data_IF_884584938073
#
_entry.id   IF_884584938073
#
_cell.length_a   1.000
_cell.length_b   1.000
_cell.length_c   1.000
_cell.angle_alpha   90.00
_cell.angle_beta   90.00
_cell.angle_gamma   90.00
#
_symmetry.space_group_name_H-M   'P 1'
#
loop_
_entity.id
_entity.type
_entity.pdbx_description
1 polymer ?
#
# COMPACT_ATOMS: atom_id res chain seq x y z
N UNK A 1 -8.23 -14.07 3.30
CA UNK A 1 -6.97 -12.97 3.74
C UNK A 1 -6.83 -13.42 5.35
N UNK A 2 -5.74 -13.30 5.52
CA UNK A 2 -5.37 -13.35 7.32
C UNK A 2 -5.89 -11.97 7.76
N UNK A 3 -6.21 -12.07 8.97
CA UNK A 3 -6.65 -10.73 9.36
C UNK A 3 -5.50 -10.53 10.26
N UNK A 4 -4.74 -9.81 9.63
CA UNK A 4 -3.49 -8.64 10.20
C UNK A 4 -3.49 -8.04 10.86
N UNK A 5 -3.45 -7.54 12.04
CA UNK A 5 -3.86 -6.64 12.93
C UNK A 5 -3.32 -5.26 12.49
N UNK A 6 -3.69 -3.57 12.97
CA UNK A 6 -2.92 -2.41 12.26
C UNK A 6 -1.34 -2.53 11.55
N UNK A 7 -1.63 -1.81 10.34
CA UNK A 7 -0.43 -1.90 9.52
C UNK A 7 0.47 -1.02 10.32
N UNK A 8 1.77 -0.76 9.95
CA UNK A 8 3.12 0.03 10.82
C UNK A 8 2.37 1.43 10.34
N UNK A 9 1.59 1.97 9.15
CA UNK A 9 1.49 3.37 9.10
C UNK A 9 -0.11 3.73 9.90
N UNK A 10 -0.52 2.73 10.33
CA UNK A 10 -2.00 2.74 11.00
C UNK A 10 -1.74 2.95 12.27
N UNK A 11 -0.56 2.15 12.84
CA UNK A 11 -0.40 2.42 13.60
C UNK A 11 0.73 4.06 14.71
N UNK A 12 1.62 4.14 13.63
CA UNK A 12 2.79 5.07 13.87
C UNK A 12 1.95 6.52 12.99
N UNK A 13 0.94 6.54 11.65
CA UNK A 13 0.93 7.52 11.47
C UNK A 13 -0.47 7.71 10.47
N UNK A 14 -1.67 7.20 11.45
CA UNK A 14 -2.43 7.26 10.95
C UNK A 14 -3.31 8.37 10.36
N UNK A 15 -3.04 9.68 9.90
CA UNK A 15 -2.80 10.87 9.81
C UNK A 15 -2.11 11.24 8.28
N UNK A 16 -1.07 10.28 7.75
CA UNK A 16 -0.71 10.82 6.75
C UNK A 16 -0.84 10.64 5.88
N UNK A 17 -0.80 11.53 4.90
CA UNK A 17 -1.62 12.13 3.62
C UNK A 17 -0.37 11.69 2.38
N UNK A 18 0.68 10.68 2.44
CA UNK A 18 1.52 10.27 1.82
C UNK A 18 0.85 9.19 0.95
N UNK A 19 0.79 9.92 -0.43
CA UNK A 19 0.56 8.93 -1.68
C UNK A 19 0.78 7.79 -1.68
N UNK A 20 1.94 7.08 -1.33
CA UNK A 20 2.05 5.72 -1.38
C UNK A 20 1.41 4.88 -0.01
N UNK A 21 2.07 5.42 1.65
CA UNK A 21 1.67 4.44 2.08
C UNK A 21 0.78 5.31 3.16
N UNK A 22 -0.20 6.39 3.27
CA UNK A 22 -0.37 7.36 3.87
C UNK A 22 -2.29 6.90 4.32
N UNK A 23 -2.10 6.50 4.98
CA UNK A 23 -4.16 6.31 5.83
C UNK A 23 -5.00 7.13 4.95
N UNK A 24 -4.92 8.04 5.33
CA UNK A 24 -5.71 9.41 5.37
C UNK A 24 -5.57 9.84 3.73
N UNK A 25 -5.22 9.76 2.69
CA UNK A 25 -4.95 9.92 1.30
C UNK A 25 -5.95 8.91 0.80
N UNK A 26 -7.38 9.05 0.31
CA UNK A 26 -8.07 8.14 -0.40
C UNK A 26 -7.71 8.68 -1.74
N UNK A 27 -6.80 8.90 -2.19
CA UNK A 27 -6.67 8.92 -3.79
C UNK A 27 -4.96 8.26 -3.76
N UNK A 28 -4.33 7.91 -3.16
CA UNK A 28 -3.29 7.05 -2.39
C UNK A 28 -3.26 5.69 -3.01
N UNK A 29 -2.44 5.05 -2.68
CA UNK A 29 -2.01 3.94 -3.13
C UNK A 29 -2.35 3.17 -1.64
N UNK A 30 -2.53 3.72 -0.52
CA UNK A 30 -2.49 3.01 0.88
C UNK A 30 -2.08 1.90 1.03
N UNK A 31 -0.95 1.74 0.67
CA UNK A 31 -0.28 0.43 1.14
C UNK A 31 0.23 0.42 2.37
N UNK A 32 -0.55 -1.03 3.10
CA UNK A 32 -0.16 -1.56 4.02
C UNK A 32 1.07 -2.17 4.65
N UNK A 33 1.84 -2.01 5.14
CA UNK A 33 3.04 -3.02 5.63
C UNK A 33 2.48 -3.35 6.97
N UNK A 34 3.09 -4.62 7.02
CA UNK A 34 2.95 -5.87 8.19
C UNK A 34 4.33 -5.92 8.62
N UNK A 35 4.92 -6.06 9.60
CA UNK A 35 6.32 -6.99 10.74
C UNK A 35 6.33 -8.34 10.16
N UNK A 36 7.43 -8.68 9.40
CA UNK A 36 7.19 -10.52 9.57
C UNK A 36 8.90 -10.12 10.20
N UNK A 37 9.48 -12.02 9.80
CA UNK A 37 10.39 -12.11 10.17
C UNK A 37 12.18 -11.93 9.81
N UNK A 38 11.54 -10.98 8.61
CA UNK A 38 12.86 -10.41 7.96
C UNK A 38 12.35 -8.91 7.64
N UNK A 39 11.44 -8.16 8.37
CA UNK A 39 11.34 -6.91 8.20
C UNK A 39 9.81 -6.92 8.08
N UNK A 40 9.28 -6.11 6.78
CA UNK A 40 8.28 -5.74 6.41
C UNK A 40 8.06 -6.31 5.02
N UNK A 41 6.39 -6.84 5.38
CA UNK A 41 5.87 -7.23 4.16
C UNK A 41 4.67 -6.52 3.57
N UNK A 42 4.31 -6.53 2.48
CA UNK A 42 2.85 -6.15 1.95
C UNK A 42 2.13 -6.76 0.26
N UNK A 43 1.08 -6.45 0.60
CA UNK A 43 0.28 -7.42 -0.64
C UNK A 43 -0.55 -5.71 -1.28
N UNK A 44 -0.36 -5.47 -2.33
CA UNK A 44 -0.97 -4.36 -3.07
C UNK A 44 -1.85 -5.02 -4.26
N UNK A 45 -2.84 -4.77 -4.49
CA UNK A 45 -3.50 -4.62 -5.75
C UNK A 45 -3.59 -3.72 -6.86
N UNK A 46 -2.93 -3.31 -7.48
CA UNK A 46 -3.28 -2.19 -8.32
C UNK A 46 -4.47 -1.96 -9.36
N UNK A 47 -4.55 -0.81 -9.37
CA UNK A 47 -6.14 -0.65 -9.99
C UNK A 47 -5.97 -0.68 -11.76
N UNK A 48 -6.62 0.08 -12.65
CA UNK A 48 -6.51 0.37 -14.09
C UNK A 48 -5.48 1.45 -13.96
N UNK A 49 -5.97 2.47 -13.53
CA UNK A 49 -5.13 3.79 -13.52
C UNK A 49 -3.78 3.53 -12.91
N UNK A 50 -2.67 2.54 -12.68
CA UNK A 50 -1.70 2.39 -12.13
C UNK A 50 -0.95 1.73 -13.40
N UNK A 51 -1.44 1.70 -14.48
CA UNK A 51 -1.23 0.64 -16.05
C UNK A 51 0.42 1.36 -16.33
N UNK A 52 1.05 1.23 -16.85
CA UNK A 52 1.83 1.88 -18.05
C UNK A 52 1.37 1.35 -19.03
N UNK A 53 1.44 0.90 -20.06
CA UNK A 53 1.19 0.51 -21.27
C UNK A 53 0.13 -0.10 -21.98
N UNK A 54 0.46 -1.76 -21.89
CA UNK A 54 -0.10 -3.01 -22.39
C UNK A 54 -1.01 -3.16 -21.06
N UNK A 55 -2.57 -4.20 -21.41
CA UNK A 55 -2.87 -4.93 -20.76
C UNK A 55 -1.69 -6.03 -19.64
N UNK A 56 -1.68 -5.97 -18.25
CA UNK A 56 -0.90 -6.79 -17.70
C UNK A 56 0.57 -5.61 -17.01
N UNK A 57 0.71 -4.55 -17.67
CA UNK A 57 1.75 -4.09 -17.26
C UNK A 57 1.96 -3.04 -16.19
N UNK A 58 2.29 -3.00 -14.92
CA UNK A 58 2.29 -2.13 -13.79
C UNK A 58 3.07 -0.87 -14.46
N UNK A 59 2.88 0.20 -14.04
CA UNK A 59 3.93 1.63 -14.09
C UNK A 59 5.04 1.29 -13.00
N UNK A 60 6.60 1.48 -13.40
CA UNK A 60 7.55 0.90 -12.44
C UNK A 60 7.97 2.37 -11.25
N UNK A 61 7.15 3.35 -11.84
CA UNK A 61 6.94 5.03 -10.41
C UNK A 61 6.06 4.39 -9.64
#
# INVERSE_FOLDING_TARGET
>A
MRQRGPSVQEEHAPNSICFGCGPANEDGLRIRSFRSESGLEMEFSPKAEHRALSPGMINGG
#
